data_IF_074105317153
#
_entry.id   IF_074105317153
#
_cell.length_a   1.000
_cell.length_b   1.000
_cell.length_c   1.000
_cell.angle_alpha   90.00
_cell.angle_beta   90.00
_cell.angle_gamma   90.00
#
_symmetry.space_group_name_H-M   'P 1'
#
loop_
_entity.id
_entity.type
_entity.pdbx_description
1 polymer ?
#
# COMPACT_ATOMS: atom_id res chain seq x y z
N UNK A 1 10.24 6.13 13.18
CA UNK A 1 10.25 4.76 12.24
C UNK A 1 10.33 3.80 13.22
N UNK A 2 11.87 4.09 14.84
CA UNK A 2 11.52 3.13 15.75
C UNK A 2 10.77 2.86 16.63
N UNK A 3 10.22 4.28 17.17
CA UNK A 3 9.58 4.42 17.81
C UNK A 3 7.20 3.94 17.62
N UNK A 4 7.64 4.05 16.38
CA UNK A 4 6.21 3.41 15.97
C UNK A 4 6.26 2.30 15.96
N UNK A 5 7.60 1.54 15.92
CA UNK A 5 7.59 0.33 15.43
C UNK A 5 6.99 -0.04 14.00
N UNK A 6 7.46 1.25 13.04
CA UNK A 6 7.36 0.61 11.79
C UNK A 6 8.69 0.62 10.61
N UNK A 7 8.67 -0.45 9.86
CA UNK A 7 10.03 -0.84 9.09
C UNK A 7 9.81 -0.22 8.07
N UNK A 8 10.86 -0.14 7.48
CA UNK A 8 11.15 0.58 6.06
C UNK A 8 10.08 -0.31 4.95
N UNK A 9 10.39 -1.72 4.87
CA UNK A 9 9.66 -3.05 4.65
C UNK A 9 8.24 -2.66 4.23
N UNK A 10 7.87 -2.30 5.65
CA UNK A 10 5.86 -2.17 5.69
C UNK A 10 5.56 -0.72 5.10
N UNK A 11 6.52 0.26 4.68
CA UNK A 11 6.63 1.31 3.80
C UNK A 11 6.18 1.04 2.58
N UNK A 12 7.34 0.32 2.19
CA UNK A 12 7.37 -0.14 0.69
C UNK A 12 6.57 -1.19 0.28
N UNK A 13 6.02 -1.84 1.12
CA UNK A 13 5.00 -3.24 0.75
C UNK A 13 3.42 -2.32 0.88
N UNK A 14 3.29 -1.44 1.70
CA UNK A 14 1.92 -0.30 1.90
C UNK A 14 2.17 0.31 0.39
N UNK A 15 2.98 0.41 -0.24
CA UNK A 15 2.89 1.60 -1.12
C UNK A 15 3.16 0.77 -2.53
N UNK A 16 3.64 -0.46 -2.71
CA UNK A 16 3.29 -1.22 -3.66
C UNK A 16 1.59 -1.71 -4.29
N UNK A 17 1.33 -2.21 -2.90
CA UNK A 17 0.23 -2.43 -2.76
C UNK A 17 -0.91 -2.17 -3.34
N UNK A 18 -0.76 -0.43 -2.84
CA UNK A 18 -1.80 0.53 -3.04
C UNK A 18 -1.89 0.99 -4.50
N UNK A 19 -0.18 1.18 -5.41
CA UNK A 19 -0.22 1.40 -6.54
C UNK A 19 0.12 0.56 -7.56
N UNK A 20 0.28 -0.28 -7.46
CA UNK A 20 0.18 -1.89 -8.20
C UNK A 20 -0.22 -2.98 -8.03
N UNK A 21 -0.96 -3.28 -6.63
CA UNK A 21 -2.12 -4.49 -6.07
C UNK A 21 -1.02 -4.99 -5.22
N UNK A 22 -1.82 -5.99 -4.34
CA UNK A 22 -0.85 -7.36 -3.79
C UNK A 22 -0.66 -8.06 -4.80
N UNK A 23 0.82 -8.91 -4.40
CA UNK A 23 1.11 -10.13 -4.99
C UNK A 23 0.29 -11.41 -5.10
N UNK A 24 -0.10 -11.79 -5.59
CA UNK A 24 -1.57 -13.45 -5.96
C UNK A 24 -1.56 -14.48 -4.82
N UNK A 25 -0.19 -14.21 -4.36
CA UNK A 25 -0.41 -15.35 -3.11
C UNK A 25 -0.91 -14.13 -1.86
N UNK A 26 -1.05 -12.89 -1.61
CA UNK A 26 -1.42 -12.18 -0.67
C UNK A 26 -2.77 -11.66 -1.11
N UNK A 27 -2.94 -12.36 -1.68
CA UNK A 27 -4.93 -11.64 -2.67
C UNK A 27 -6.03 -12.11 -1.78
N UNK A 28 -6.91 -11.71 -1.03
CA UNK A 28 -8.13 -12.69 -0.73
C UNK A 28 -8.83 -13.26 -2.00
N UNK A 29 -8.80 -14.64 -1.49
CA UNK A 29 -9.57 -15.27 -2.93
C UNK A 29 -10.64 -15.69 -2.51
N UNK A 30 -11.79 -15.59 -3.10
CA UNK A 30 -13.15 -15.62 -3.74
C UNK A 30 -13.39 -17.22 -4.30
N UNK A 31 -13.83 -18.24 -3.47
CA UNK A 31 -14.44 -19.42 -3.90
C UNK A 31 -15.82 -19.55 -4.14
N UNK A 32 -15.72 -19.53 -5.63
CA UNK A 32 -16.86 -19.90 -6.55
C UNK A 32 -17.09 -21.65 -6.87
N UNK A 33 -18.29 -21.97 -7.05
CA UNK A 33 -18.40 -23.41 -7.04
C UNK A 33 -17.50 -24.12 -8.27
N UNK A 34 -17.39 -23.15 -9.09
CA UNK A 34 -16.07 -23.54 -10.45
C UNK A 34 -15.05 -23.11 -10.34
N UNK A 35 -14.68 -22.00 -9.66
CA UNK A 35 -13.46 -21.49 -10.00
C UNK A 35 -13.05 -20.20 -8.93
N UNK A 36 -11.57 -20.47 -8.69
CA UNK A 36 -11.32 -19.05 -7.40
C UNK A 36 -10.77 -17.71 -8.59
N UNK A 37 -11.43 -16.70 -7.36
CA UNK A 37 -11.61 -15.39 -8.01
C UNK A 37 -10.30 -14.48 -7.35
N UNK A 38 -9.18 -14.16 -7.43
CA UNK A 38 -8.78 -13.46 -6.38
C UNK A 38 -9.44 -11.82 -6.49
N UNK A 39 -9.38 -11.51 -5.37
CA UNK A 39 -9.90 -9.94 -5.14
C UNK A 39 -8.74 -8.83 -4.82
N UNK A 40 -8.26 -7.94 -6.10
CA UNK A 40 -7.47 -6.90 -5.87
C UNK A 40 -8.20 -5.66 -5.06
N UNK A 41 -7.36 -4.99 -4.01
CA UNK A 41 -7.89 -3.98 -3.97
C UNK A 41 -6.07 -3.03 -3.92
N UNK A 42 -6.86 -1.66 -4.91
CA UNK A 42 -5.83 -1.21 -5.53
C UNK A 42 -6.29 0.37 -5.24
N UNK A 43 -5.74 1.45 -5.20
CA UNK A 43 -5.88 3.02 -5.78
C UNK A 43 -6.37 3.37 -7.34
N UNK A 44 -7.86 3.37 -7.08
CA UNK A 44 -7.95 4.10 -8.59
C UNK A 44 -7.02 4.58 -9.60
N UNK A 45 -6.65 4.61 -10.97
CA UNK A 45 -5.78 5.05 -11.46
C UNK A 45 -5.29 6.52 -11.48
N UNK A 46 -6.37 7.49 -11.09
CA UNK A 46 -6.02 8.70 -10.82
C UNK A 46 -5.33 9.02 -9.57
N UNK A 47 -6.40 7.99 -8.30
CA UNK A 47 -5.69 7.86 -6.97
C UNK A 47 -4.21 7.88 -6.90
N UNK A 48 -3.40 7.58 -8.13
CA UNK A 48 -1.68 7.25 -7.85
C UNK A 48 -1.17 8.50 -7.84
N UNK A 49 -1.77 9.65 -8.30
CA UNK A 49 -0.89 10.94 -8.85
C UNK A 49 -1.35 11.93 -7.63
N UNK A 50 -2.63 11.69 -6.71
CA UNK A 50 -3.00 11.78 -6.15
C UNK A 50 -2.13 11.93 -4.76
N UNK A 51 -0.89 12.81 -4.08
CA UNK A 51 -0.42 13.17 -3.40
C UNK A 51 -0.50 12.87 -2.15
N UNK A 52 -1.53 13.63 -1.71
CA UNK A 52 -2.69 13.87 -0.42
C UNK A 52 -3.20 12.47 -0.08
N UNK A 53 -3.78 11.75 -1.52
CA UNK A 53 -4.46 10.52 -0.96
C UNK A 53 -3.26 9.29 -0.46
N UNK A 54 -2.11 9.27 -0.76
CA UNK A 54 -1.43 8.38 -0.94
C UNK A 54 -0.77 8.53 0.41
N UNK A 55 -0.45 9.83 0.87
CA UNK A 55 -0.18 10.54 2.59
C UNK A 55 -1.25 9.93 3.10
N UNK A 56 -2.53 9.38 3.27
CA UNK A 56 -3.90 9.04 3.95
C UNK A 56 -3.43 7.34 4.08
N UNK A 57 -2.87 6.50 3.51
CA UNK A 57 -2.79 5.59 3.73
C UNK A 57 -2.04 4.89 4.92
N UNK A 58 -2.88 3.78 5.37
CA UNK A 58 -2.22 3.34 6.75
C UNK A 58 -1.55 1.81 6.67
N UNK A 59 0.24 2.58 7.33
CA UNK A 59 0.99 1.50 7.43
C UNK A 59 0.84 0.47 8.47
N UNK A 60 0.69 -0.36 8.60
CA UNK A 60 0.59 -1.31 10.33
C UNK A 60 2.40 -1.29 10.61
N UNK A 61 1.87 -0.33 12.05
CA UNK A 61 2.66 -0.21 12.91
C UNK A 61 2.75 -1.29 14.27
N UNK A 62 3.72 -1.15 15.09
CA UNK A 62 3.48 -1.99 16.26
C UNK A 62 2.78 -1.47 17.35
N UNK A 63 2.65 -0.38 17.23
CA UNK A 63 0.70 0.15 18.26
C UNK A 63 -0.28 0.22 17.28
N UNK A 64 -0.25 -0.12 16.47
CA UNK A 64 -1.16 -0.08 15.89
C UNK A 64 -0.58 0.85 14.63
N UNK A 65 -1.96 0.64 13.48
CA UNK A 65 -1.99 1.39 12.40
C UNK A 65 -1.65 3.02 11.96
N UNK A 66 -0.50 3.32 11.49
CA UNK A 66 -0.27 4.71 11.14
C UNK A 66 -0.52 5.59 10.05
N UNK A 67 -0.42 6.64 9.42
CA UNK A 67 -0.80 6.98 8.58
C UNK A 67 0.37 7.25 7.92
N UNK A 68 0.98 7.36 6.47
CA UNK A 68 1.78 7.32 5.84
C UNK A 68 2.56 8.29 6.05
N UNK A 69 1.69 9.78 6.14
CA UNK A 69 2.13 11.32 6.40
C UNK A 69 3.10 11.13 7.91
N UNK A 70 2.55 10.41 8.76
CA UNK A 70 3.51 10.84 10.14
C UNK A 70 4.71 9.72 9.86
N UNK A 71 5.33 9.44 9.07
CA UNK A 71 6.51 8.17 8.97
C UNK A 71 7.11 8.66 7.84
N UNK A 72 6.70 8.93 6.82
CA UNK A 72 7.41 9.44 5.36
C UNK A 72 6.63 11.11 4.72
N UNK A 73 8.12 11.29 3.84
CA UNK A 73 7.19 12.29 2.75
C UNK A 73 7.58 11.84 1.90
N UNK A 74 5.87 12.16 1.31
CA UNK A 74 5.83 11.41 -0.69
C UNK A 74 6.42 12.64 -1.54
N UNK A 75 7.36 12.39 -2.43
CA UNK A 75 7.28 13.20 -3.56
C UNK A 75 7.35 12.44 -4.48
N UNK A 76 7.12 13.16 -6.20
CA UNK A 76 6.80 12.80 -7.18
C UNK A 76 8.64 12.99 -7.73
N UNK A 77 9.45 12.38 -7.92
CA UNK A 77 10.87 12.44 -8.84
C UNK A 77 11.22 11.62 -9.83
N UNK A 78 11.62 12.45 -10.57
CA UNK A 78 11.97 11.97 -12.02
C UNK A 78 12.96 10.97 -12.07
N UNK A 79 13.04 9.45 -12.26
CA UNK A 79 13.95 8.59 -12.16
C UNK A 79 14.23 8.57 -13.92
N UNK A 80 15.78 8.10 -14.35
CA UNK A 80 15.74 7.36 -15.86
C UNK A 80 14.88 6.32 -16.40
N UNK A 81 14.55 6.71 -17.52
CA UNK A 81 13.85 5.47 -18.15
C UNK A 81 14.67 3.96 -18.23
#
# INVERSE_FOLDING_TARGET
MADLGVTSQAIADTLRIATAGDYDQGLAKLNLSQRQVPIVVKLPPEARTDLALLERLTVPGARGPVTLANVASIGIAGGPA
#
